data_IF_220428753633
#
_entry.id   IF_220428753633
#
_cell.length_a   1.000
_cell.length_b   1.000
_cell.length_c   1.000
_cell.angle_alpha   90.00
_cell.angle_beta   90.00
_cell.angle_gamma   90.00
#
_symmetry.space_group_name_H-M   'P 1'
#
loop_
_entity.id
_entity.type
_entity.pdbx_description
1 polymer ?
#
# COMPACT_ATOMS: atom_id res chain seq x y z
N UNK A 1 -11.92 12.83 -7.72
CA UNK A 1 -10.72 12.46 -6.52
C UNK A 1 -10.48 10.61 -6.93
N UNK A 2 -8.92 10.47 -6.76
CA UNK A 2 -8.60 8.96 -7.04
C UNK A 2 -8.90 7.99 -5.27
N UNK A 3 -9.19 7.03 -5.64
CA UNK A 3 -9.67 5.91 -4.83
C UNK A 3 -8.43 5.13 -4.82
N UNK A 4 -7.91 5.06 -3.40
CA UNK A 4 -6.87 4.62 -3.05
C UNK A 4 -7.20 3.48 -1.56
N UNK A 5 -6.30 2.73 -1.48
CA UNK A 5 -6.65 2.27 0.10
C UNK A 5 -5.22 1.77 0.47
N UNK A 6 -4.64 1.44 1.73
CA UNK A 6 -3.43 1.18 2.19
C UNK A 6 -3.73 -0.67 2.62
N UNK A 7 -2.83 -1.02 1.80
CA UNK A 7 -2.92 -2.55 2.05
C UNK A 7 -1.49 -3.07 2.88
N UNK A 8 -2.58 -4.08 4.12
CA UNK A 8 -1.89 -4.19 5.44
C UNK A 8 -0.87 -3.31 6.37
N UNK A 9 -2.17 -2.76 6.85
CA UNK A 9 -1.19 -1.43 7.78
C UNK A 9 -0.12 -2.30 8.61
N UNK A 10 0.03 -3.39 9.00
CA UNK A 10 0.39 -3.94 10.19
C UNK A 10 1.32 -5.29 9.53
N UNK A 11 2.38 -5.38 9.49
CA UNK A 11 3.01 -7.00 8.89
C UNK A 11 2.35 -7.81 9.74
N UNK A 12 2.29 -9.11 9.41
CA UNK A 12 1.56 -10.48 9.71
C UNK A 12 2.23 -10.42 11.24
N UNK A 13 3.80 -10.42 11.48
CA UNK A 13 4.95 -11.01 12.22
C UNK A 13 4.37 -9.87 13.54
N UNK A 14 3.69 -8.86 13.60
CA UNK A 14 3.40 -7.85 14.43
C UNK A 14 1.88 -7.94 14.79
N UNK A 15 0.90 -8.85 14.23
CA UNK A 15 -0.33 -8.90 14.73
C UNK A 15 -0.78 -9.26 15.75
N UNK A 16 -1.40 -9.24 16.74
CA UNK A 16 -1.95 -9.45 17.99
C UNK A 16 -2.01 -11.09 17.94
N UNK A 17 -2.75 -11.70 16.76
CA UNK A 17 -3.38 -13.02 16.88
C UNK A 17 -1.71 -13.78 16.52
N UNK A 18 -1.03 -13.11 16.02
CA UNK A 18 0.66 -14.18 15.52
C UNK A 18 1.52 -13.60 16.83
N UNK A 19 1.25 -13.14 18.02
CA UNK A 19 2.12 -13.34 18.89
C UNK A 19 2.80 -14.48 19.83
N UNK A 20 1.98 -15.56 19.33
CA UNK A 20 1.96 -16.73 20.28
C UNK A 20 3.75 -17.20 19.02
N UNK A 21 3.93 -16.59 18.01
CA UNK A 21 5.16 -17.49 17.35
C UNK A 21 6.11 -16.68 17.74
N UNK A 22 6.33 -15.53 19.14
CA UNK A 22 7.53 -14.74 19.66
C UNK A 22 8.23 -13.69 18.69
N UNK A 23 7.69 -13.21 17.68
CA UNK A 23 8.23 -12.12 16.66
C UNK A 23 8.37 -10.73 17.27
N UNK A 24 9.07 -10.03 16.74
CA UNK A 24 9.22 -8.59 16.78
C UNK A 24 9.71 -8.11 15.64
N UNK A 25 9.66 -6.29 16.13
CA UNK A 25 9.80 -5.45 14.99
C UNK A 25 11.55 -5.66 14.64
N UNK A 26 11.85 -5.98 13.55
CA UNK A 26 13.28 -5.64 13.42
C UNK A 26 13.44 -7.44 12.76
N UNK A 27 12.70 -8.28 12.84
CA UNK A 27 12.64 -9.71 12.21
C UNK A 27 12.33 -9.65 10.49
N UNK A 28 11.56 -9.25 10.42
CA UNK A 28 11.23 -8.75 8.89
C UNK A 28 11.58 -7.66 8.47
N UNK A 29 12.43 -7.18 7.89
CA UNK A 29 12.60 -5.61 8.17
C UNK A 29 12.11 -4.83 6.22
N UNK A 30 12.20 -6.49 5.25
CA UNK A 30 11.31 -5.72 4.01
C UNK A 30 9.89 -5.35 4.57
N UNK A 31 9.46 -6.56 4.95
CA UNK A 31 7.73 -6.76 5.23
C UNK A 31 7.37 -5.09 6.24
N UNK A 32 7.78 -4.45 7.24
CA UNK A 32 7.93 -3.75 7.65
C UNK A 32 8.05 -2.47 6.67
N UNK A 33 9.20 -2.03 6.50
CA UNK A 33 9.35 -1.20 5.49
C UNK A 33 8.25 -0.78 4.50
N UNK A 34 7.48 -2.46 4.34
CA UNK A 34 6.52 -2.30 2.88
C UNK A 34 5.29 -1.76 3.29
N UNK A 35 4.88 -2.21 4.70
CA UNK A 35 3.53 -1.37 5.66
C UNK A 35 3.55 0.42 5.64
N UNK A 36 5.00 0.69 5.67
CA UNK A 36 4.98 2.11 6.20
C UNK A 36 4.69 2.60 4.90
N UNK A 37 5.02 2.00 3.55
CA UNK A 37 5.10 2.85 2.36
C UNK A 37 4.24 2.57 1.61
N UNK A 38 3.39 1.45 1.65
CA UNK A 38 2.51 0.69 0.54
C UNK A 38 1.20 1.68 0.54
N UNK A 39 0.42 1.66 -1.01
CA UNK A 39 -0.72 2.65 -1.08
C UNK A 39 -1.02 1.57 -2.50
N UNK A 40 -2.42 1.37 -1.93
CA UNK A 40 -3.19 0.89 -3.52
C UNK A 40 -3.87 2.02 -3.83
N UNK A 41 -3.07 2.11 -5.67
CA UNK A 41 -4.39 2.10 -6.54
C UNK A 41 -5.61 1.61 -6.75
N UNK A 42 -6.73 1.70 -6.84
CA UNK A 42 -7.87 1.05 -7.05
C UNK A 42 -7.58 1.04 -8.86
N UNK A 43 -8.12 0.00 -9.64
CA UNK A 43 -7.34 -0.41 -10.92
C UNK A 43 -8.78 -0.88 -11.66
N UNK A 44 -9.49 -0.89 -12.61
CA UNK A 44 -10.35 -0.98 -13.48
C UNK A 44 -9.85 -1.49 -15.04
N UNK A 45 -10.42 -2.70 -15.59
CA UNK A 45 -9.60 -3.50 -16.62
C UNK A 45 -10.58 -2.69 -17.53
N UNK A 46 -11.44 -1.88 -17.62
CA UNK A 46 -12.60 -0.88 -18.42
C UNK A 46 -12.45 0.02 -18.41
N UNK A 47 -11.88 1.12 -17.88
CA UNK A 47 -11.17 2.20 -17.70
C UNK A 47 -10.42 2.89 -19.50
N UNK A 48 -11.25 4.14 -19.29
CA UNK A 48 -10.10 4.68 -20.35
C UNK A 48 -9.35 5.19 -20.69
N UNK A 49 -8.35 5.16 -21.50
CA UNK A 49 -6.90 5.86 -21.26
C UNK A 49 -7.08 7.26 -20.89
N UNK A 50 -8.10 8.40 -21.32
CA UNK A 50 -8.33 9.72 -20.71
C UNK A 50 -8.06 8.95 -19.22
N UNK A 51 -8.67 8.24 -18.46
CA UNK A 51 -8.95 8.69 -17.17
C UNK A 51 -8.00 8.10 -16.59
N UNK A 52 -6.72 6.41 -16.90
CA UNK A 52 -5.95 6.55 -16.42
C UNK A 52 -4.77 7.95 -16.83
N UNK A 53 -4.64 8.50 -17.64
CA UNK A 53 -4.32 9.78 -18.09
C UNK A 53 -4.15 10.27 -16.73
N UNK A 54 -5.40 10.57 -16.51
CA UNK A 54 -5.65 11.80 -15.45
C UNK A 54 -5.11 11.47 -14.09
N UNK A 55 -5.37 9.94 -13.89
CA UNK A 55 -5.00 9.49 -12.50
C UNK A 55 -3.40 9.57 -12.52
N UNK A 56 -2.44 9.46 -13.61
CA UNK A 56 -0.88 9.36 -13.30
C UNK A 56 -0.32 10.57 -13.24
N UNK A 57 -1.61 12.06 -14.15
CA UNK A 57 -0.62 13.18 -13.44
C UNK A 57 -1.03 13.08 -12.42
N UNK A 58 -2.49 13.34 -11.67
CA UNK A 58 -2.51 13.74 -10.27
C UNK A 58 -1.60 12.93 -9.55
N UNK A 59 -1.41 12.50 -9.28
CA UNK A 59 0.23 11.17 -8.71
C UNK A 59 1.67 12.55 -8.73
N UNK A 60 2.05 12.66 -10.72
CA UNK A 60 2.95 13.29 -10.78
C UNK A 60 2.89 14.73 -10.20
N UNK A 61 1.71 15.16 -10.29
CA UNK A 61 1.71 16.37 -9.36
C UNK A 61 1.28 16.79 -7.73
N UNK A 62 1.35 15.78 -7.64
CA UNK A 62 1.82 15.04 -5.63
C UNK A 62 2.71 14.90 -5.35
N UNK A 63 3.66 14.70 -6.31
CA UNK A 63 5.60 14.44 -6.02
C UNK A 63 6.35 15.39 -6.39
N UNK A 64 5.42 16.33 -7.14
CA UNK A 64 5.92 17.53 -7.73
C UNK A 64 6.14 18.88 -6.69
#
# INVERSE_FOLDING_TARGET
GIKCSVAFPLSIHLQKSFAHLGHSRGDYPESEKAQDKILCLTIDPYWSEEHITNIVDEIKDFFS
#
